data_IF_960908109353
#
_entry.id   IF_960908109353
#
_cell.length_a   1.000
_cell.length_b   1.000
_cell.length_c   1.000
_cell.angle_alpha   90.00
_cell.angle_beta   90.00
_cell.angle_gamma   90.00
#
_symmetry.space_group_name_H-M   'P 1'
#
loop_
_entity.id
_entity.type
_entity.pdbx_description
1 polymer ?
#
# COMPACT_ATOMS: atom_id res chain seq x y z
N UNK A 1 0.14 -13.76 -7.43
CA UNK A 1 1.19 -14.80 -6.54
C UNK A 1 2.65 -14.33 -6.35
N UNK A 2 2.80 -13.60 -5.75
CA UNK A 2 4.34 -13.11 -5.40
C UNK A 2 4.67 -13.46 -4.25
N UNK A 3 4.44 -14.67 -3.59
CA UNK A 3 4.74 -15.36 -2.19
C UNK A 3 4.83 -14.34 -1.42
N UNK A 4 4.19 -12.93 -1.19
CA UNK A 4 3.93 -12.28 0.25
C UNK A 4 2.69 -12.40 0.39
N UNK A 5 1.73 -12.32 -0.04
CA UNK A 5 0.48 -12.86 0.43
C UNK A 5 0.02 -14.02 1.28
N UNK A 6 1.24 -15.28 0.85
CA UNK A 6 1.61 -16.78 1.75
C UNK A 6 2.19 -16.32 3.19
N UNK A 7 2.55 -15.17 3.59
CA UNK A 7 3.24 -15.10 4.46
C UNK A 7 2.27 -15.00 5.78
N UNK A 8 2.63 -15.15 7.27
CA UNK A 8 2.37 -15.14 7.90
C UNK A 8 1.34 -13.44 8.05
N UNK A 9 0.25 -13.48 9.04
CA UNK A 9 -0.31 -11.74 9.06
C UNK A 9 0.06 -10.95 9.26
N UNK A 10 1.25 -10.93 10.62
CA UNK A 10 2.33 -10.04 11.46
C UNK A 10 2.94 -9.72 9.95
N UNK A 11 3.78 -10.31 9.49
CA UNK A 11 4.93 -10.26 8.37
C UNK A 11 4.48 -9.43 7.29
N UNK A 12 2.80 -9.51 6.94
CA UNK A 12 2.30 -8.97 5.82
C UNK A 12 2.62 -7.02 6.40
N UNK A 13 1.85 -7.02 7.61
CA UNK A 13 1.75 -6.07 8.29
C UNK A 13 2.58 -5.14 8.30
N UNK A 14 3.92 -5.68 9.12
CA UNK A 14 4.75 -5.08 9.10
C UNK A 14 5.66 -4.59 7.65
N UNK A 15 5.38 -5.30 6.88
CA UNK A 15 5.96 -4.92 5.53
C UNK A 15 4.93 -3.73 4.96
N UNK A 16 3.53 -3.52 5.31
CA UNK A 16 2.73 -2.47 5.17
C UNK A 16 3.30 -1.28 5.75
N UNK A 17 3.05 -1.33 6.80
CA UNK A 17 3.78 -0.48 7.56
C UNK A 17 5.01 0.16 7.29
N UNK A 18 5.57 -0.81 6.72
CA UNK A 18 7.14 -0.15 6.79
C UNK A 18 6.67 0.69 5.06
N UNK A 19 5.96 0.42 4.04
CA UNK A 19 5.62 0.48 3.29
C UNK A 19 4.94 1.78 3.38
N UNK A 20 4.17 2.27 4.42
CA UNK A 20 3.29 3.42 4.67
C UNK A 20 4.23 4.72 4.84
N UNK A 21 5.24 4.48 5.83
CA UNK A 21 6.03 5.16 6.27
C UNK A 21 7.02 5.51 5.35
N UNK A 22 7.51 4.73 4.46
CA UNK A 22 8.58 5.28 3.52
C UNK A 22 7.76 6.42 2.34
N UNK A 23 6.50 5.98 1.77
CA UNK A 23 5.43 6.96 1.00
C UNK A 23 5.28 8.26 2.10
N UNK A 24 4.84 7.92 3.46
CA UNK A 24 4.85 9.00 4.16
C UNK A 24 5.78 10.41 4.39
N UNK A 25 7.24 9.72 4.12
CA UNK A 25 8.70 10.38 4.18
C UNK A 25 8.91 11.09 2.78
N UNK A 26 8.03 10.81 2.07
CA UNK A 26 7.97 11.43 0.71
C UNK A 26 8.23 12.71 0.42
N UNK A 27 8.11 13.88 0.94
CA UNK A 27 7.99 15.32 0.53
C UNK A 27 7.80 16.21 -0.57
N UNK A 28 8.51 15.11 -1.77
CA UNK A 28 7.86 15.64 -3.36
C UNK A 28 7.25 15.51 -4.09
N UNK A 29 6.47 16.81 -4.44
CA UNK A 29 5.13 16.32 -4.70
C UNK A 29 5.31 16.74 -6.17
N UNK A 30 4.58 15.77 -7.16
CA UNK A 30 4.40 15.41 -8.50
C UNK A 30 5.34 15.02 -9.04
N UNK A 31 6.52 14.21 -8.77
CA UNK A 31 7.32 14.05 -9.61
C UNK A 31 7.26 12.24 -8.62
N UNK A 32 7.27 12.89 -7.51
CA UNK A 32 6.93 11.31 -6.70
C UNK A 32 5.86 10.90 -7.15
N UNK A 33 4.95 11.59 -7.35
CA UNK A 33 3.17 10.44 -7.07
C UNK A 33 3.38 10.11 -8.56
N UNK A 34 4.21 9.95 -9.65
CA UNK A 34 4.09 9.32 -10.56
C UNK A 34 4.89 7.76 -10.46
N UNK A 35 5.42 7.98 -9.93
CA UNK A 35 6.30 6.53 -9.11
C UNK A 35 5.79 5.75 -8.15
N UNK A 36 5.14 6.54 -7.11
CA UNK A 36 4.70 5.84 -6.06
C UNK A 36 3.24 5.64 -5.78
N UNK A 37 2.55 6.09 -6.29
CA UNK A 37 1.37 5.24 -6.96
C UNK A 37 1.29 3.37 -7.47
N UNK A 38 2.34 3.55 -8.75
CA UNK A 38 2.52 2.15 -9.00
C UNK A 38 3.30 1.26 -7.86
N UNK A 39 3.67 1.89 -6.96
CA UNK A 39 4.89 1.15 -6.29
C UNK A 39 3.99 0.90 -4.91
N UNK A 40 2.95 1.76 -4.63
CA UNK A 40 1.67 1.21 -4.08
C UNK A 40 0.63 0.77 -4.18
N UNK A 41 0.60 0.49 -5.19
CA UNK A 41 -0.58 -0.55 -5.57
C UNK A 41 0.00 -1.79 -5.97
N UNK A 42 1.82 -1.77 -5.81
CA UNK A 42 2.06 -3.41 -5.98
C UNK A 42 2.16 -3.66 -4.91
N UNK A 43 2.09 -2.96 -3.97
CA UNK A 43 2.72 -3.43 -2.23
C UNK A 43 1.58 -3.65 -1.82
N UNK A 44 0.48 -2.72 -2.20
CA UNK A 44 -0.87 -3.56 -1.36
C UNK A 44 -1.15 -4.67 -2.60
N UNK A 45 -1.23 -4.74 -3.56
CA UNK A 45 -1.51 -6.32 -4.08
C UNK A 45 -0.49 -7.32 -3.98
N UNK A 46 0.68 -6.85 -3.66
CA UNK A 46 1.45 -8.60 -3.68
C UNK A 46 1.36 -8.75 -2.02
N UNK A 47 0.63 -7.55 -0.99
CA UNK A 47 0.77 -8.25 0.32
C UNK A 47 -0.83 -9.23 0.29
N UNK A 48 -1.55 -9.01 -0.84
CA UNK A 48 -2.98 -9.73 -0.27
C UNK A 48 -3.58 -10.50 -1.59
N UNK A 49 -2.85 -10.36 -2.72
CA UNK A 49 -3.32 -10.96 -4.10
C UNK A 49 -4.52 -10.90 -4.57
N UNK A 50 -5.24 -9.34 -4.17
CA UNK A 50 -6.42 -8.80 -4.03
C UNK A 50 -6.70 -7.57 -5.22
N UNK A 51 -7.32 -7.28 -6.27
CA UNK A 51 -7.38 -6.34 -7.28
C UNK A 51 -7.43 -4.90 -6.74
N UNK A 52 -8.64 -5.18 -5.67
CA UNK A 52 -9.17 -4.58 -5.06
C UNK A 52 -8.01 -3.80 -4.26
N UNK A 53 -7.02 -4.27 -3.28
CA UNK A 53 -6.26 -3.62 -2.51
C UNK A 53 -5.15 -2.93 -3.37
N UNK A 54 -4.94 -3.26 -4.96
CA UNK A 54 -4.19 -2.51 -6.19
C UNK A 54 -4.68 -1.35 -5.97
N UNK A 55 -6.46 -1.54 -6.74
CA UNK A 55 -7.02 0.23 -7.01
C UNK A 55 -7.19 1.25 -5.93
N UNK A 56 -6.70 0.86 -4.53
CA UNK A 56 -6.67 1.34 -3.25
C UNK A 56 -5.38 2.31 -3.40
N UNK A 57 -4.09 1.27 -3.12
CA UNK A 57 -2.75 1.73 -3.16
C UNK A 57 -2.49 2.65 -4.13
N UNK A 58 -3.28 2.21 -5.46
CA UNK A 58 -2.90 3.59 -6.23
C UNK A 58 -3.49 4.64 -6.09
N UNK A 59 -4.59 4.44 -5.33
CA UNK A 59 -5.31 5.47 -5.54
C UNK A 59 -5.02 6.72 -4.93
N UNK A 60 -3.93 6.51 -3.36
CA UNK A 60 -3.25 7.07 -2.60
C UNK A 60 -1.90 7.59 -2.96
N UNK A 61 -1.45 6.77 -3.67
CA UNK A 61 0.35 7.74 -4.36
C UNK A 61 -0.46 8.44 -5.60
N UNK A 62 -1.65 9.14 -5.83
CA UNK A 62 -1.89 9.98 -6.27
C UNK A 62 -1.86 11.26 -5.30
N UNK A 63 -2.68 10.96 -4.04
CA UNK A 63 -2.56 12.39 -3.13
C UNK A 63 -1.82 13.21 -3.29
N UNK A 64 -1.92 14.22 -3.00
CA UNK A 64 -0.28 15.09 -2.91
C UNK A 64 -0.08 15.35 -1.31
N UNK A 65 0.70 15.57 -1.07
CA UNK A 65 1.36 15.33 0.29
C UNK A 65 0.36 16.77 1.01
N UNK A 66 0.21 16.73 1.76
CA UNK A 66 -0.33 15.92 3.23
C UNK A 66 -1.01 15.17 3.08
N UNK A 67 -1.98 14.83 2.11
CA UNK A 67 -2.69 13.48 2.00
C UNK A 67 -2.64 12.65 2.05
N UNK A 68 -1.24 12.39 1.49
CA UNK A 68 -0.38 11.52 1.24
C UNK A 68 0.10 10.57 2.65
N UNK A 69 -0.73 10.74 3.50
CA UNK A 69 -0.27 10.20 5.04
C UNK A 69 -1.14 8.64 5.42
N UNK A 70 -1.71 9.10 4.23
CA UNK A 70 -2.86 7.67 4.51
C UNK A 70 -2.48 6.04 4.50
N UNK A 71 -2.49 5.52 5.60
CA UNK A 71 -1.73 3.76 5.57
C UNK A 71 -2.40 3.27 5.10
N UNK A 72 -2.09 3.36 3.14
CA UNK A 72 -3.28 2.44 2.55
C UNK A 72 -2.46 1.05 2.21
N UNK A 73 -1.29 0.43 1.65
CA UNK A 73 -1.00 -0.86 2.34
C UNK A 73 -1.27 -1.68 3.84
N UNK A 74 -1.25 -0.57 4.90
CA UNK A 74 -1.62 -0.98 5.81
C UNK A 74 -2.87 -1.26 6.19
N UNK A 75 -4.60 -0.49 5.73
CA UNK A 75 -5.58 -0.03 5.77
C UNK A 75 -6.21 -1.89 4.84
N UNK A 76 -5.30 -2.05 3.65
CA UNK A 76 -5.70 -2.90 2.69
C UNK A 76 -5.15 -4.50 3.15
N UNK A 77 -4.21 -4.51 3.89
CA UNK A 77 -3.40 -6.05 4.46
C UNK A 77 -4.92 -6.30 5.78
N UNK A 78 -5.37 -5.26 6.04
CA UNK A 78 -6.41 -5.50 7.69
C UNK A 78 -7.48 -5.78 6.73
N UNK A 79 -7.93 -4.74 6.41
CA UNK A 79 -9.40 -5.40 5.25
C UNK A 79 -9.53 -6.65 4.81
N UNK A 80 -8.01 -7.15 3.73
CA UNK A 80 -7.99 -8.95 3.50
C UNK A 80 -7.94 -9.88 4.57
N UNK A 81 -7.15 -9.32 5.42
CA UNK A 81 -7.13 -10.07 6.75
C UNK A 81 -8.69 -10.69 7.14
N UNK A 82 -9.74 -8.88 7.30
CA UNK A 82 -11.08 -9.26 8.21
C UNK A 82 -12.04 -9.72 6.66
N UNK A 83 -11.38 -10.15 5.33
CA UNK A 83 -12.54 -10.65 4.46
C UNK A 83 -13.60 -9.44 3.98
N UNK A 84 -13.12 -8.74 4.18
CA UNK A 84 -13.86 -6.96 3.27
C UNK A 84 -13.47 -7.08 2.13
N UNK A 85 -12.16 -7.16 1.42
CA UNK A 85 -12.23 -6.98 0.42
C UNK A 85 -12.08 -8.40 -0.13
#
# INVERSE_FOLDING_TARGET
>A
MWGLESKPFPIRLGIAILADVIDALNMIPGVSDIIEAPLNAFVAYALTDNVKALAVGAADGILPAPIDWFPSATVMVIADELGWI
#
